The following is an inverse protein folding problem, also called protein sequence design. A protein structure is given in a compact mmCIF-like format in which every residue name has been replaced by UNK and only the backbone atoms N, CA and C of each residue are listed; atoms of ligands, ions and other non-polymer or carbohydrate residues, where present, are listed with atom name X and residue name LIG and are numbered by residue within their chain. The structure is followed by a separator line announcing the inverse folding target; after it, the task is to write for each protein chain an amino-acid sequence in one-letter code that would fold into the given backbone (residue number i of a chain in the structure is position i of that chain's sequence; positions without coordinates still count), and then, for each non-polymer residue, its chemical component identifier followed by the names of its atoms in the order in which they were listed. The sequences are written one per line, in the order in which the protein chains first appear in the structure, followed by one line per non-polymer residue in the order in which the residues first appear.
data_IF_893425943586
#
_entry.id   IF_893425943586
#
_cell.length_a   1.000
_cell.length_b   1.000
_cell.length_c   1.000
_cell.angle_alpha   90.00
_cell.angle_beta   90.00
_cell.angle_gamma   90.00
#
_symmetry.space_group_name_H-M   'P 1'
#
loop_
_entity.id
_entity.type
_entity.pdbx_description
1 polymer ?
#
# COMPACT_ATOMS: atom_id res chain seq x y z
N UNK A 1 -10.74 -9.73 5.56
CA UNK A 1 -9.51 -9.77 6.97
C UNK A 1 -10.06 -8.59 7.78
N UNK A 2 -9.71 -8.93 8.77
CA UNK A 2 -9.93 -7.60 9.96
C UNK A 2 -8.74 -6.58 9.78
N UNK A 3 -8.68 -5.85 10.65
CA UNK A 3 -7.88 -4.50 10.57
C UNK A 3 -6.81 -5.05 11.41
N UNK A 4 -6.92 -6.30 12.35
CA UNK A 4 -5.77 -6.40 13.13
C UNK A 4 -5.28 -7.46 12.31
N UNK A 5 -5.71 -8.20 11.46
CA UNK A 5 -5.00 -8.79 10.73
C UNK A 5 -4.25 -8.63 9.88
N UNK A 6 -4.41 -7.51 9.14
CA UNK A 6 -4.03 -6.47 7.97
C UNK A 6 -3.16 -5.89 8.91
N UNK A 7 -2.60 -5.47 9.87
CA UNK A 7 -1.78 -4.38 10.59
C UNK A 7 -0.93 -5.40 11.19
N UNK A 8 -1.42 -6.69 11.87
CA UNK A 8 -0.05 -7.36 12.14
C UNK A 8 0.89 -8.26 10.85
N UNK A 9 0.38 -8.20 9.54
CA UNK A 9 1.00 -8.76 8.03
C UNK A 9 1.96 -7.64 8.01
N UNK A 10 1.65 -6.15 8.58
CA UNK A 10 1.99 -4.58 7.77
C UNK A 10 3.70 -4.98 8.74
N UNK A 11 3.23 -4.99 10.00
CA UNK A 11 4.10 -5.44 10.96
C UNK A 11 4.95 -6.36 11.21
N UNK A 12 4.92 -7.54 10.01
CA UNK A 12 5.56 -8.48 10.38
C UNK A 12 6.35 -8.24 9.12
N UNK A 13 6.03 -7.07 8.26
CA UNK A 13 7.04 -6.69 6.74
C UNK A 13 8.62 -6.21 7.07
N UNK A 14 8.62 -5.91 8.54
CA UNK A 14 9.35 -5.24 8.94
C UNK A 14 10.03 -4.70 8.06
N UNK A 15 9.45 -3.64 7.07
CA UNK A 15 9.80 -2.54 6.77
C UNK A 15 9.78 -1.25 7.01
N UNK A 16 10.88 -0.83 7.34
CA UNK A 16 10.59 0.88 8.39
C UNK A 16 10.08 1.44 7.71
N UNK A 17 10.20 1.81 6.47
CA UNK A 17 9.44 3.13 5.27
C UNK A 17 7.79 2.50 5.41
N UNK A 18 7.78 1.87 5.57
CA UNK A 18 6.01 1.01 5.78
C UNK A 18 5.26 1.40 7.36
N UNK A 19 4.39 2.56 7.02
CA UNK A 19 3.75 3.17 8.33
C UNK A 19 2.27 2.89 8.31
N UNK A 20 1.28 2.82 8.63
CA UNK A 20 0.00 3.12 8.78
C UNK A 20 -0.72 3.96 9.63
N UNK A 21 -1.94 4.27 9.66
CA UNK A 21 -2.64 5.17 10.40
C UNK A 21 -4.16 4.97 10.16
N UNK A 22 -4.82 4.84 10.74
CA UNK A 22 -6.39 4.90 11.40
C UNK A 22 -6.97 6.16 10.69
N UNK A 23 -7.56 6.37 9.69
CA UNK A 23 -8.50 7.68 9.19
C UNK A 23 -9.79 6.97 8.94
N UNK A 24 -10.51 7.94 8.00
CA UNK A 24 -11.64 7.57 7.34
C UNK A 24 -12.90 8.08 7.98
N UNK A 25 -13.95 7.49 8.17
CA UNK A 25 -15.14 7.57 8.79
C UNK A 25 -14.96 7.09 10.03
N UNK A 26 -14.94 7.84 11.40
CA UNK A 26 -14.79 7.07 12.49
C UNK A 26 -13.64 6.49 13.16
N UNK A 27 -12.44 6.57 11.67
CA UNK A 27 -11.35 6.56 12.13
C UNK A 27 -10.82 4.86 12.12
N UNK A 28 -11.88 4.24 11.41
CA UNK A 28 -12.00 2.48 11.19
C UNK A 28 -11.30 1.96 9.78
N UNK A 29 -11.13 2.99 8.80
CA UNK A 29 -10.32 2.21 8.18
C UNK A 29 -8.96 2.45 8.41
N UNK A 30 -7.82 1.17 7.43
CA UNK A 30 -6.19 1.71 7.88
C UNK A 30 -5.94 2.41 6.17
N UNK A 31 -5.37 3.20 6.40
CA UNK A 31 -4.30 3.77 5.29
C UNK A 31 -2.63 3.60 5.15
N UNK A 32 -2.06 2.77 4.12
CA UNK A 32 -0.74 2.54 4.80
C UNK A 32 -0.10 2.92 4.34
N UNK A 33 1.42 3.88 4.29
CA UNK A 33 2.28 4.70 3.82
C UNK A 33 3.83 3.84 3.64
N UNK A 34 3.86 4.43 2.01
CA UNK A 34 5.51 3.72 1.96
C UNK A 34 6.14 5.38 1.98
N UNK A 35 6.77 5.74 3.08
CA UNK A 35 7.55 6.96 3.64
C UNK A 35 5.87 8.16 3.94
N UNK A 36 5.98 8.98 2.84
CA UNK A 36 5.41 10.13 2.74
C UNK A 36 3.57 10.17 1.66
N UNK A 37 4.20 8.82 1.05
CA UNK A 37 3.04 8.14 -0.04
C UNK A 37 1.89 7.18 0.54
N UNK A 38 0.68 7.78 0.58
CA UNK A 38 -0.37 6.58 0.94
C UNK A 38 -0.28 5.96 -0.70
N UNK A 39 -0.02 4.30 -0.27
CA UNK A 39 -0.20 3.50 -0.75
C UNK A 39 -1.35 2.22 -1.25
N UNK A 40 -1.55 1.97 0.04
CA UNK A 40 -2.87 1.54 0.49
C UNK A 40 -4.01 1.74 1.24
N UNK A 41 -5.47 1.26 0.89
CA UNK A 41 -6.48 1.49 2.27
C UNK A 41 -6.92 0.06 2.52
N UNK A 42 -6.99 -0.47 3.96
CA UNK A 42 -8.03 -1.51 3.80
C UNK A 42 -9.45 -0.74 4.87
N UNK A 43 -10.69 -0.85 3.82
CA UNK A 43 -11.32 -0.34 3.87
C UNK A 43 -12.43 -1.01 4.88
N UNK A 44 -12.88 -0.41 6.14
CA UNK A 44 -13.63 -1.21 6.82
C UNK A 44 -14.94 -1.50 6.79
N UNK A 45 -15.60 -1.18 5.43
CA UNK A 45 -17.17 -1.45 5.25
C UNK A 45 -16.78 -3.09 3.97
N UNK A 46 -15.84 -3.30 3.72
CA UNK A 46 -15.55 -4.35 2.63
C UNK A 46 -14.64 -5.34 3.35
N UNK A 47 -13.62 -4.95 4.61
CA UNK A 47 -12.90 -5.61 4.76
C UNK A 47 -11.77 -5.65 4.05
N UNK A 48 -11.67 -5.31 3.11
CA UNK A 48 -10.56 -5.61 2.02
C UNK A 48 -9.42 -4.22 2.02
N UNK A 49 -8.36 -4.96 1.09
CA UNK A 49 -7.59 -3.90 0.92
C UNK A 49 -7.65 -3.68 -0.41
N UNK A 50 -7.31 -2.33 -0.79
CA UNK A 50 -7.25 -2.03 -2.53
C UNK A 50 -5.91 -0.71 -2.43
N UNK A 51 -5.48 -0.91 -3.82
CA UNK A 51 -4.45 0.05 -3.52
C UNK A 51 -4.94 1.44 -3.81
N UNK A 52 -4.34 2.59 -3.55
CA UNK A 52 -4.52 3.87 -3.72
C UNK A 52 -3.99 4.50 -5.20
N UNK A 53 -2.90 3.90 -5.25
CA UNK A 53 -1.80 4.34 -6.30
C UNK A 53 -1.57 3.34 -7.31
N UNK A 54 -1.61 3.67 -8.52
CA UNK A 54 -0.94 2.33 -9.42
C UNK A 54 -2.39 1.33 -9.65
N UNK A 55 -3.21 1.43 -9.76
CA UNK A 55 -4.41 0.72 -9.70
C UNK A 55 -4.28 -0.61 -10.57
N UNK A 56 -4.21 -0.19 -11.88
CA UNK A 56 -4.32 -1.15 -12.64
C UNK A 56 -3.06 -1.72 -12.76
N UNK A 57 -1.69 -1.40 -12.65
CA UNK A 57 -0.43 -1.88 -12.57
C UNK A 57 -0.39 -2.77 -10.98
N UNK A 58 -1.20 -3.22 -10.03
CA UNK A 58 -1.38 -3.55 -8.90
C UNK A 58 -2.75 -4.55 -8.75
N UNK A 59 -3.37 -4.57 -10.08
CA UNK A 59 -4.53 -5.15 -10.34
C UNK A 59 -4.57 -6.62 -9.77
N UNK A 60 -3.31 -7.62 -10.40
CA UNK A 60 -2.93 -8.73 -10.17
C UNK A 60 -2.06 -9.32 -9.24
N UNK A 61 -1.81 -8.25 -8.12
CA UNK A 61 -1.73 -8.71 -6.46
C UNK A 61 -2.46 -8.89 -5.74
N UNK A 62 -2.27 -9.77 -4.66
CA UNK A 62 -3.05 -10.33 -3.68
C UNK A 62 -2.48 -9.61 -2.16
N UNK A 63 -3.35 -8.34 -2.21
CA UNK A 63 -3.19 -7.53 -1.49
C UNK A 63 -3.14 -7.87 0.34
N UNK A 64 -4.20 -8.94 0.46
CA UNK A 64 -4.53 -9.59 1.31
C UNK A 64 -3.20 -10.63 2.16
N UNK A 65 -2.43 -11.04 1.61
CA UNK A 65 -1.69 -11.82 1.68
C UNK A 65 -0.13 -10.87 1.97
N UNK A 66 0.93 -11.33 2.94
CA UNK A 66 1.92 -10.83 2.97
C UNK A 66 3.07 -10.81 2.14
N UNK A 67 3.54 -12.32 0.80
CA UNK A 67 3.45 -11.94 0.16
C UNK A 67 3.31 -11.43 -1.25
N UNK A 68 1.74 -10.94 -1.76
CA UNK A 68 0.91 -10.20 -2.46
C UNK A 68 1.73 -8.89 -2.55
N UNK A 69 1.45 -8.44 -0.64
CA UNK A 69 1.97 -6.80 -0.08
C UNK A 69 3.69 -6.70 -0.56
N UNK A 70 4.33 -7.49 -0.51
CA UNK A 70 5.59 -7.74 -0.76
C UNK A 70 6.29 -6.87 -1.95
N UNK A 71 5.02 -7.81 -2.86
CA UNK A 71 5.51 -7.75 -3.91
C UNK A 71 4.84 -6.46 -5.01
N UNK A 72 3.78 -6.02 -4.39
CA UNK A 72 2.73 -4.95 -4.94
C UNK A 72 3.62 -3.66 -4.31
N UNK A 73 4.26 -3.34 -3.08
CA UNK A 73 5.46 -2.41 -2.75
C UNK A 73 6.56 -2.52 -3.36
N UNK A 74 7.36 -3.29 -3.98
CA UNK A 74 8.05 -3.48 -4.71
C UNK A 74 7.98 -2.80 -6.29
N UNK A 75 6.74 -3.44 -7.14
CA UNK A 75 6.15 -2.64 -7.53
C UNK A 75 6.33 -1.34 -7.82
N UNK A 76 5.39 -1.21 -6.34
CA UNK A 76 4.94 0.41 -6.70
C UNK A 76 6.56 1.42 -6.14
N UNK A 77 7.65 0.48 -5.73
CA UNK A 77 8.65 1.40 -5.83
C UNK A 77 9.49 1.49 -6.96
N UNK A 78 9.52 0.34 -7.71
CA UNK A 78 10.01 0.39 -9.34
C UNK A 78 9.00 1.62 -10.62
N UNK A 79 7.77 1.58 -10.22
CA UNK A 79 7.13 2.65 -11.23
C UNK A 79 7.72 4.34 -10.98
N UNK A 80 7.46 4.37 -9.48
CA UNK A 80 7.79 6.04 -9.18
C UNK A 80 9.36 5.96 -9.46
N UNK A 81 10.10 4.73 -9.11
CA UNK A 81 11.60 5.40 -9.80
C UNK A 81 11.72 5.26 -11.47
N UNK A 82 10.72 5.38 -12.19
CA UNK A 82 10.69 5.09 -13.77
C UNK A 82 9.99 6.60 -14.18
N UNK A 83 9.23 7.20 -13.56
CA UNK A 83 8.51 8.38 -13.49
C UNK A 83 9.44 9.19 -13.06
N UNK A 84 10.49 9.10 -12.18
CA UNK A 84 11.45 10.14 -11.60
C UNK A 84 12.12 10.14 -12.79
N UNK A 85 13.10 8.98 -13.87
CA UNK A 85 13.85 9.14 -14.43
C UNK A 85 12.82 9.64 -16.02
N UNK A 86 11.70 9.70 -16.16
CA UNK A 86 10.77 10.44 -17.67
C UNK A 86 10.87 11.64 -16.80
N UNK A 87 10.46 12.11 -15.84
CA UNK A 87 10.57 13.16 -15.61
C UNK A 87 11.65 14.07 -15.81
N UNK A 88 13.02 13.56 -14.99
CA UNK A 88 14.58 13.64 -15.28
C UNK A 88 14.88 13.84 -16.95
N UNK A 89 14.32 13.38 -17.67
CA UNK A 89 14.38 13.28 -19.39
C UNK A 89 13.55 14.28 -20.14
N UNK A 90 12.16 15.14 -19.26
CA UNK A 90 11.53 16.15 -19.43
C UNK A 90 12.32 17.44 -19.74
N UNK A 91 13.35 17.35 -18.62
CA UNK A 91 13.85 18.55 -18.62
C UNK A 91 14.62 18.89 -19.62
#
# INVERSE_FOLDING_TARGET
MTSREFTTILDELGDSRITYTYGGVRGQSVFVNDDDLNIFIWHYVTEKVSPLIFMNELNDFDLETKEGLILAIKKIRVLLKLRSIDWDFEK
#
